data_IF_981636170214
#
_entry.id   IF_981636170214
#
_cell.length_a   1.000
_cell.length_b   1.000
_cell.length_c   1.000
_cell.angle_alpha   90.00
_cell.angle_beta   90.00
_cell.angle_gamma   90.00
#
_symmetry.space_group_name_H-M   'P 1'
#
loop_
_entity.id
_entity.type
_entity.pdbx_description
1 polymer ?
#
# COMPACT_ATOMS: atom_id res chain seq x y z
N UNK A 1 -32.46 -4.03 -2.04
CA UNK A 1 -33.26 -5.37 -2.92
C UNK A 1 -32.20 -5.12 -4.60
N UNK A 2 -32.30 -4.12 -4.64
CA UNK A 2 -31.42 -3.97 -6.43
C UNK A 2 -30.17 -4.38 -6.57
N UNK A 3 -29.16 -4.08 -5.41
CA UNK A 3 -27.93 -4.69 -5.68
C UNK A 3 -27.95 -5.93 -5.37
N UNK A 4 -28.72 -6.97 -6.07
CA UNK A 4 -28.67 -7.91 -5.98
C UNK A 4 -29.15 -8.80 -7.37
N UNK A 5 -29.27 -7.59 -8.08
CA UNK A 5 -29.87 -8.07 -9.56
C UNK A 5 -28.69 -7.85 -10.26
N UNK A 6 -28.66 -8.53 -11.56
CA UNK A 6 -27.26 -8.17 -12.59
C UNK A 6 -28.02 -6.90 -13.54
N UNK A 7 -27.10 -6.45 -13.83
CA UNK A 7 -27.30 -4.90 -14.89
C UNK A 7 -28.12 -5.45 -15.70
N UNK A 8 -28.43 -6.23 -16.77
CA UNK A 8 -29.26 -6.61 -17.96
C UNK A 8 -30.69 -6.93 -17.37
N UNK A 9 -30.61 -7.30 -16.53
CA UNK A 9 -32.37 -7.45 -15.42
C UNK A 9 -33.00 -6.10 -15.28
N UNK A 10 -31.98 -4.75 -14.98
CA UNK A 10 -32.22 -4.09 -14.52
C UNK A 10 -32.50 -2.43 -15.82
N UNK A 11 -32.12 -2.91 -17.24
CA UNK A 11 -32.59 -2.36 -17.63
C UNK A 11 -33.77 -3.24 -17.95
N UNK A 12 -33.96 -4.32 -18.67
CA UNK A 12 -34.78 -5.12 -18.81
C UNK A 12 -36.29 -4.37 -18.16
N UNK A 13 -36.01 -4.34 -17.12
CA UNK A 13 -37.14 -3.82 -15.94
C UNK A 13 -37.80 -2.43 -16.49
N UNK A 14 -36.56 -1.63 -16.40
CA UNK A 14 -36.86 -0.35 -17.18
C UNK A 14 -37.67 -0.13 -18.35
N UNK A 15 -37.41 -0.99 -19.03
CA UNK A 15 -38.15 -1.31 -20.60
C UNK A 15 -39.67 -1.71 -20.29
N UNK A 16 -40.22 -2.98 -19.36
CA UNK A 16 -41.39 -3.45 -18.70
C UNK A 16 -42.02 -2.18 -18.24
N UNK A 17 -41.49 -1.53 -17.72
CA UNK A 17 -42.30 -0.23 -16.83
C UNK A 17 -42.59 0.73 -18.15
N UNK A 18 -41.80 1.16 -18.76
CA UNK A 18 -42.09 1.64 -19.81
C UNK A 18 -43.20 1.70 -20.43
N UNK A 19 -43.43 -0.23 -21.12
CA UNK A 19 -44.25 -0.87 -21.32
C UNK A 19 -45.71 -0.81 -21.10
N UNK A 20 -45.91 -1.01 -19.55
CA UNK A 20 -46.65 -1.15 -18.87
C UNK A 20 -47.25 0.36 -18.57
N UNK A 21 -46.66 1.47 -19.11
CA UNK A 21 -47.02 3.07 -18.99
C UNK A 21 -47.87 2.84 -20.14
N UNK A 22 -47.32 2.78 -21.70
CA UNK A 22 -47.78 2.98 -22.67
C UNK A 22 -49.25 2.13 -22.63
N UNK A 23 -49.14 0.80 -22.64
CA UNK A 23 -50.33 0.27 -22.05
C UNK A 23 -51.78 0.85 -21.49
N UNK A 24 -51.29 1.69 -20.38
CA UNK A 24 -52.47 2.44 -19.55
C UNK A 24 -52.66 3.38 -20.81
N UNK A 25 -51.77 4.21 -21.10
CA UNK A 25 -52.12 5.33 -21.56
C UNK A 25 -53.18 5.51 -23.16
N UNK A 26 -52.66 4.31 -23.64
CA UNK A 26 -52.82 3.59 -24.47
C UNK A 26 -54.57 3.35 -24.70
N UNK A 27 -54.79 2.38 -23.61
CA UNK A 27 -56.55 2.11 -23.24
C UNK A 27 -57.42 3.40 -22.75
N UNK A 28 -56.22 4.01 -22.13
CA UNK A 28 -57.20 5.57 -21.55
C UNK A 28 -58.02 6.43 -22.81
N UNK A 29 -56.90 6.36 -23.75
CA UNK A 29 -57.14 6.91 -24.95
C UNK A 29 -58.05 6.93 -25.85
N UNK A 30 -57.49 5.05 -26.28
CA UNK A 30 -58.90 4.69 -27.03
C UNK A 30 -60.08 4.59 -26.06
N UNK A 31 -60.50 4.34 -24.84
CA UNK A 31 -61.57 4.64 -24.20
C UNK A 31 -62.48 6.19 -24.33
N UNK A 32 -61.23 7.23 -24.08
CA UNK A 32 -61.75 8.22 -24.26
C UNK A 32 -62.24 8.93 -25.70
N UNK A 33 -61.41 7.99 -26.79
CA UNK A 33 -61.77 8.84 -28.12
C UNK A 33 -63.09 8.13 -28.38
N UNK A 34 -63.61 6.32 -27.97
CA UNK A 34 -64.94 6.00 -28.40
C UNK A 34 -65.97 6.86 -27.61
N UNK A 35 -65.50 6.76 -26.60
CA UNK A 35 -66.96 7.96 -25.62
C UNK A 35 -67.07 9.52 -26.01
N UNK A 36 -65.92 10.24 -26.42
CA UNK A 36 -66.19 11.18 -27.87
C UNK A 36 -66.65 11.46 -28.61
N UNK A 37 -66.68 10.31 -29.63
CA UNK A 37 -67.15 10.14 -30.36
C UNK A 37 -68.72 9.38 -30.60
N UNK A 38 -69.33 8.40 -29.48
CA UNK A 38 -70.15 8.60 -29.33
C UNK A 38 -71.35 9.26 -28.20
N UNK A 39 -70.85 10.30 -27.54
CA UNK A 39 -71.45 11.72 -27.03
C UNK A 39 -70.96 12.39 -28.37
N UNK A 40 -70.75 12.58 -29.32
CA UNK A 40 -70.81 13.47 -30.39
C UNK A 40 -72.19 13.08 -31.12
N UNK A 41 -72.68 12.10 -31.56
CA UNK A 41 -73.45 10.98 -32.13
C UNK A 41 -75.15 11.25 -31.25
N UNK A 42 -74.90 11.29 -30.12
CA UNK A 42 -75.79 11.61 -29.18
C UNK A 42 -76.33 13.07 -29.10
N UNK A 43 -75.28 14.02 -29.04
CA UNK A 43 -75.86 15.04 -29.25
C UNK A 43 -76.13 15.77 -30.44
N UNK A 44 -75.45 15.38 -31.36
CA UNK A 44 -75.98 15.42 -33.20
C UNK A 44 -77.44 15.15 -33.36
N UNK A 45 -78.18 13.96 -32.18
CA UNK A 45 -79.41 13.35 -32.56
C UNK A 45 -80.83 13.59 -31.61
N UNK A 46 -79.74 14.56 -30.46
CA UNK A 46 -80.64 15.11 -29.69
C UNK A 46 -81.18 17.08 -29.68
N UNK A 47 -79.81 17.22 -30.22
CA UNK A 47 -80.07 18.82 -31.69
C UNK A 47 -81.16 18.67 -32.44
N UNK A 48 -80.91 17.41 -33.20
CA UNK A 48 -81.84 16.93 -34.55
C UNK A 48 -83.53 17.06 -34.03
N UNK A 49 -83.54 16.12 -33.18
CA UNK A 49 -84.93 16.06 -32.23
C UNK A 49 -85.63 16.97 -31.86
N UNK A 50 -84.61 17.93 -31.04
CA UNK A 50 -85.05 18.85 -30.20
C UNK A 50 -85.82 19.85 -31.46
N UNK A 51 -85.15 20.00 -32.12
CA UNK A 51 -85.91 21.35 -33.25
C UNK A 51 -86.76 20.46 -34.10
N UNK A 52 -87.11 19.52 -34.11
CA UNK A 52 -88.31 19.09 -34.73
C UNK A 52 -89.20 19.18 -33.38
N UNK A 53 -89.17 18.70 -32.22
CA UNK A 53 -89.85 18.81 -31.34
C UNK A 53 -90.26 20.52 -31.09
N UNK A 54 -89.34 21.53 -30.70
CA UNK A 54 -89.57 22.71 -31.42
C UNK A 54 -90.58 23.42 -32.53
N UNK A 55 -90.49 22.75 -33.23
CA UNK A 55 -91.40 22.67 -34.97
C UNK A 55 -92.86 22.27 -34.67
N UNK A 56 -93.16 20.77 -33.77
CA UNK A 56 -94.29 20.67 -33.35
C UNK A 56 -95.03 21.61 -32.47
N UNK A 57 -93.97 22.29 -31.27
CA UNK A 57 -94.19 23.26 -30.48
C UNK A 57 -95.06 24.37 -31.45
N UNK A 58 -94.58 24.94 -32.12
CA UNK A 58 -95.16 25.69 -33.22
C UNK A 58 -96.52 25.54 -33.35
N UNK A 59 -96.61 24.23 -34.42
CA UNK A 59 -97.51 24.25 -35.12
C UNK A 59 -98.86 23.65 -33.59
N UNK A 60 -98.68 23.42 -32.48
CA UNK A 60 -99.44 23.39 -31.57
C UNK A 60 -100.08 24.41 -31.00
N UNK A 61 -99.25 25.49 -31.07
CA UNK A 61 -99.05 27.09 -30.73
C UNK A 61 -100.54 27.42 -31.61
N UNK A 62 -100.31 27.03 -32.82
CA UNK A 62 -101.48 27.52 -34.00
C UNK A 62 -102.81 26.81 -33.98
N UNK A 63 -102.64 25.98 -32.97
CA UNK A 63 -103.65 25.26 -33.17
C UNK A 63 -104.73 25.54 -31.89
N UNK A 64 -103.83 26.13 -30.24
CA UNK A 64 -104.61 26.68 -29.60
C UNK A 64 -104.74 27.91 -29.75
N UNK A 65 -104.17 28.95 -30.56
CA UNK A 65 -104.70 29.99 -31.29
C UNK A 65 -106.06 29.72 -32.32
N UNK A 66 -106.16 28.73 -32.79
CA UNK A 66 -107.69 28.06 -33.66
C UNK A 66 -107.18 28.47 -35.13
N UNK A 67 -105.53 28.73 -35.61
CA UNK A 67 -105.26 28.98 -36.64
C UNK A 67 -105.55 27.41 -37.45
N UNK A 68 -105.44 26.96 -37.00
CA UNK A 68 -105.01 25.15 -37.62
C UNK A 68 -106.03 24.19 -36.76
N UNK A 69 -106.65 23.21 -37.18
CA UNK A 69 -107.26 21.94 -36.39
C UNK A 69 -106.13 21.15 -35.70
N UNK A 70 -106.38 20.06 -34.73
CA UNK A 70 -105.26 19.31 -34.44
C UNK A 70 -105.14 18.43 -35.03
N UNK A 71 -105.80 17.54 -35.97
CA UNK A 71 -105.64 16.70 -36.69
C UNK A 71 -104.81 16.87 -38.30
N UNK A 72 -105.35 18.44 -38.66
CA UNK A 72 -104.79 19.15 -39.70
C UNK A 72 -103.02 19.73 -39.25
N UNK A 73 -103.03 19.76 -38.35
CA UNK A 73 -101.51 19.76 -37.10
C UNK A 73 -100.36 18.93 -37.64
N UNK A 74 -100.65 18.07 -37.22
CA UNK A 74 -100.02 16.53 -36.79
C UNK A 74 -99.74 16.54 -38.44
N UNK A 75 -100.61 16.33 -39.37
CA UNK A 75 -100.26 15.81 -40.69
C UNK A 75 -99.72 16.57 -41.41
N UNK A 76 -99.68 17.87 -41.35
CA UNK A 76 -98.40 18.91 -41.72
C UNK A 76 -97.59 18.46 -41.24
N UNK A 77 -97.24 18.55 -39.65
CA UNK A 77 -96.18 18.15 -38.75
C UNK A 77 -95.26 16.86 -39.38
N UNK A 78 -96.14 16.07 -39.36
CA UNK A 78 -95.41 14.13 -39.96
C UNK A 78 -95.59 14.36 -41.33
N UNK A 79 -96.14 15.42 -42.66
CA UNK A 79 -95.41 15.41 -43.70
C UNK A 79 -94.23 15.76 -44.35
N UNK A 80 -93.78 16.90 -43.21
CA UNK A 80 -92.56 17.80 -43.13
C UNK A 80 -91.19 16.57 -43.14
N UNK A 81 -91.60 16.06 -41.55
CA UNK A 81 -90.64 15.18 -40.60
C UNK A 81 -90.38 14.30 -41.70
N UNK A 82 -91.33 13.50 -41.72
CA UNK A 82 -91.23 12.15 -42.62
C UNK A 82 -90.20 11.91 -44.07
N UNK A 83 -90.34 13.49 -44.26
CA UNK A 83 -89.27 13.99 -45.66
C UNK A 83 -87.86 13.99 -45.22
N UNK A 84 -87.95 14.43 -43.93
CA UNK A 84 -86.12 14.77 -43.54
C UNK A 84 -85.47 13.62 -43.37
N UNK A 85 -84.28 14.41 -43.99
CA UNK A 85 -83.17 13.06 -44.00
C UNK A 85 -81.88 13.84 -43.86
N UNK A 86 -81.18 13.15 -43.43
CA UNK A 86 -79.18 13.20 -42.92
C UNK A 86 -78.66 12.28 -43.17
N UNK A 87 -77.06 12.49 -42.59
CA UNK A 87 -76.43 11.60 -42.42
C UNK A 87 -76.14 10.79 -43.92
N UNK A 88 -76.16 11.46 -44.75
CA UNK A 88 -76.64 10.65 -46.32
C UNK A 88 -77.37 9.84 -46.71
N UNK A 89 -78.39 10.29 -46.43
CA UNK A 89 -79.89 9.94 -46.59
C UNK A 89 -80.50 8.96 -45.76
N UNK A 90 -79.45 8.20 -44.70
CA UNK A 90 -79.67 6.81 -44.17
C UNK A 90 -80.51 7.30 -42.53
N UNK A 91 -80.04 8.71 -42.29
CA UNK A 91 -80.63 9.34 -41.09
C UNK A 91 -82.32 9.79 -41.27
N UNK A 92 -83.63 9.86 -40.32
CA UNK A 92 -85.29 10.01 -40.40
C UNK A 92 -85.29 9.84 -39.30
N UNK A 93 -86.37 10.16 -39.15
CA UNK A 93 -87.54 10.58 -38.67
C UNK A 93 -88.66 9.54 -38.47
N UNK A 94 -89.29 8.87 -36.76
CA UNK A 94 -89.87 8.40 -36.87
C UNK A 94 -90.77 8.60 -35.98
N UNK A 95 -92.12 8.33 -35.57
CA UNK A 95 -92.44 8.26 -34.32
C UNK A 95 -93.84 7.16 -33.94
N UNK A 96 -94.15 7.22 -32.56
CA UNK A 96 -94.48 6.24 -31.73
C UNK A 96 -95.64 6.80 -31.16
N UNK A 97 -96.60 6.01 -30.80
CA UNK A 97 -97.65 5.99 -29.74
C UNK A 97 -96.91 5.61 -28.10
N UNK A 98 -97.52 5.98 -26.92
CA UNK A 98 -96.97 5.32 -25.61
C UNK A 98 -97.17 3.52 -26.08
N UNK A 99 -98.26 3.39 -26.67
CA UNK A 99 -98.19 2.18 -26.72
C UNK A 99 -97.63 1.02 -27.86
N UNK A 100 -96.37 1.73 -28.03
CA UNK A 100 -95.42 1.13 -29.12
C UNK A 100 -96.56 1.07 -30.66
N UNK A 101 -97.39 1.65 -31.02
CA UNK A 101 -97.97 1.76 -32.19
C UNK A 101 -97.08 2.48 -33.08
N UNK A 102 -96.09 2.04 -34.39
CA UNK A 102 -95.62 3.63 -35.39
C UNK A 102 -96.56 4.54 -36.14
N UNK A 103 -97.00 5.54 -35.82
CA UNK A 103 -97.64 6.54 -36.76
C UNK A 103 -97.06 7.51 -37.85
N UNK A 104 -95.37 7.26 -37.25
CA UNK A 104 -94.68 8.04 -38.89
C UNK A 104 -93.52 7.29 -38.95
N UNK A 105 -92.92 7.10 -39.88
CA UNK A 105 -91.83 6.23 -40.29
C UNK A 105 -91.04 6.62 -41.52
N UNK A 106 -90.22 7.84 -41.36
CA UNK A 106 -89.24 8.70 -42.38
C UNK A 106 -88.79 7.70 -43.58
N UNK A 107 -88.52 6.44 -43.15
CA UNK A 107 -88.01 5.49 -43.98
C UNK A 107 -88.79 3.88 -44.23
N UNK A 108 -89.31 4.02 -44.26
CA UNK A 108 -90.41 3.14 -44.54
C UNK A 108 -92.03 2.99 -43.92
N UNK A 109 -92.36 3.83 -44.73
CA UNK A 109 -94.17 4.22 -44.81
C UNK A 109 -94.93 2.54 -44.38
N UNK A 110 -94.40 1.53 -45.00
CA UNK A 110 -95.02 -0.31 -44.67
C UNK A 110 -95.26 -0.53 -43.23
N UNK A 111 -94.52 0.31 -42.39
CA UNK A 111 -94.28 0.07 -40.74
C UNK A 111 -95.66 1.06 -40.08
N UNK A 112 -95.85 1.82 -40.71
CA UNK A 112 -97.35 2.92 -39.85
C UNK A 112 -98.26 1.56 -39.57
N UNK A 113 -98.59 2.05 -38.60
CA UNK A 113 -99.99 1.19 -38.17
C UNK A 113 -99.68 0.06 -37.26
N UNK A 114 -98.10 -0.67 -37.61
CA UNK A 114 -97.84 -1.63 -36.65
C UNK A 114 -97.47 -1.50 -35.27
N UNK A 115 -97.94 -3.12 -34.60
CA UNK A 115 -97.83 -2.89 -33.24
C UNK A 115 -96.20 -3.28 -32.98
N UNK A 116 -95.33 -2.88 -32.30
CA UNK A 116 -94.27 -3.40 -32.33
C UNK A 116 -93.64 -3.48 -30.25
N UNK A 117 -94.71 -3.91 -29.49
CA UNK A 117 -94.48 -4.05 -27.98
C UNK A 117 -94.30 -5.33 -27.86
N UNK A 118 -93.61 -6.29 -29.16
CA UNK A 118 -93.72 -7.60 -28.95
C UNK A 118 -92.01 -7.86 -29.63
N UNK A 119 -92.19 -7.20 -30.33
CA UNK A 119 -91.18 -6.95 -31.64
C UNK A 119 -89.84 -7.25 -30.88
N UNK A 120 -88.36 -7.97 -31.21
CA UNK A 120 -86.93 -7.51 -30.69
C UNK A 120 -86.02 -7.87 -31.49
N UNK A 121 -85.20 -6.65 -31.07
CA UNK A 121 -84.01 -6.86 -32.30
C UNK A 121 -82.96 -8.47 -32.41
N UNK A 122 -81.84 -8.24 -32.66
CA UNK A 122 -80.97 -9.70 -33.28
C UNK A 122 -80.32 -9.66 -31.84
N UNK A 123 -80.57 -8.99 -31.15
CA UNK A 123 -80.13 -9.22 -29.53
C UNK A 123 -80.87 -9.35 -28.24
N UNK A 124 -81.96 -9.83 -28.54
CA UNK A 124 -83.11 -10.01 -27.80
C UNK A 124 -83.73 -8.76 -26.92
N UNK A 125 -83.61 -7.95 -27.64
CA UNK A 125 -84.15 -6.41 -26.85
C UNK A 125 -85.19 -5.91 -27.47
N UNK A 126 -86.17 -5.95 -26.01
CA UNK A 126 -87.45 -4.86 -27.22
C UNK A 126 -87.11 -3.38 -27.45
N UNK A 127 -86.65 -2.95 -28.40
CA UNK A 127 -85.70 -2.16 -28.49
C UNK A 127 -86.82 -0.52 -28.78
N UNK A 128 -87.86 -1.00 -29.15
CA UNK A 128 -89.40 0.07 -29.05
C UNK A 128 -89.21 0.57 -27.58
N UNK A 129 -90.07 -0.41 -27.00
CA UNK A 129 -90.32 -0.26 -25.36
C UNK A 129 -89.29 0.34 -24.88
N UNK A 130 -88.33 -0.05 -24.88
CA UNK A 130 -87.21 0.53 -24.28
C UNK A 130 -86.92 1.88 -24.65
N UNK A 131 -86.92 1.75 -25.80
CA UNK A 131 -86.94 3.53 -26.32
C UNK A 131 -88.30 4.20 -25.99
N UNK A 132 -89.39 3.87 -26.11
CA UNK A 132 -90.43 4.49 -25.48
C UNK A 132 -90.85 4.92 -24.53
N UNK A 133 -90.10 3.86 -23.25
CA UNK A 133 -89.89 4.62 -21.97
C UNK A 133 -88.58 5.70 -21.96
N UNK A 134 -87.63 5.37 -22.30
CA UNK A 134 -86.60 6.63 -22.61
C UNK A 134 -87.35 7.85 -23.14
N UNK A 135 -87.94 7.53 -24.29
CA UNK A 135 -88.56 8.99 -24.79
C UNK A 135 -89.55 9.42 -24.49
N UNK A 136 -89.81 8.88 -23.02
CA UNK A 136 -91.01 9.14 -22.31
C UNK A 136 -90.72 10.22 -21.33
N UNK A 137 -89.62 10.33 -20.85
CA UNK A 137 -88.80 11.43 -19.66
C UNK A 137 -89.56 12.98 -20.56
N UNK A 138 -89.67 14.02 -19.91
CA UNK A 138 -89.13 15.34 -20.09
C UNK A 138 -88.25 15.48 -21.38
N UNK A 139 -87.14 15.48 -20.33
CA UNK A 139 -85.93 16.03 -21.26
C UNK A 139 -85.62 14.96 -22.76
N UNK A 140 -86.75 13.94 -22.70
CA UNK A 140 -86.00 12.41 -23.90
C UNK A 140 -85.10 11.92 -23.21
N UNK A 141 -84.65 10.73 -24.07
CA UNK A 141 -84.08 9.87 -23.70
C UNK A 141 -83.08 9.18 -24.76
N UNK A 142 -82.27 8.38 -24.69
CA UNK A 142 -81.81 7.27 -25.73
C UNK A 142 -81.66 5.86 -25.25
N UNK A 143 -81.97 5.37 -26.51
CA UNK A 143 -81.91 3.61 -26.12
C UNK A 143 -81.21 3.38 -27.68
N UNK A 144 -79.87 2.37 -27.45
CA UNK A 144 -79.12 1.86 -28.82
C UNK A 144 -80.19 0.25 -28.74
N UNK A 145 -80.08 -0.28 -30.31
CA UNK A 145 -80.03 -1.06 -30.57
C UNK A 145 -80.45 -1.45 -32.41
N UNK A 146 -80.44 -2.76 -32.61
CA UNK A 146 -79.99 -3.16 -33.95
C UNK A 146 -81.10 -2.87 -35.22
N UNK A 147 -80.92 -2.31 -35.78
CA UNK A 147 -81.64 -1.75 -37.14
C UNK A 147 -81.14 -1.99 -38.08
N UNK A 148 -81.94 -2.26 -39.45
CA UNK A 148 -81.42 -2.19 -41.22
C UNK A 148 -81.80 -0.39 -41.59
N UNK A 149 -80.88 -0.30 -42.05
CA UNK A 149 -79.99 0.82 -42.69
C UNK A 149 -81.06 1.44 -44.33
N UNK A 150 -82.08 2.33 -44.35
CA UNK A 150 -82.68 2.37 -45.18
C UNK A 150 -81.54 1.63 -46.71
N UNK A 151 -82.39 1.27 -47.47
CA UNK A 151 -82.13 0.68 -48.84
C UNK A 151 -81.08 -0.60 -48.55
N UNK A 152 -80.43 -0.75 -47.34
CA UNK A 152 -79.58 -2.50 -47.22
C UNK A 152 -81.06 -3.65 -46.82
N UNK A 153 -80.50 -5.00 -47.01
CA UNK A 153 -81.10 -5.33 -46.95
C UNK A 153 -81.59 -6.07 -45.16
N UNK A 154 -82.93 -6.48 -44.77
CA UNK A 154 -83.72 -6.23 -43.76
C UNK A 154 -82.87 -7.20 -42.71
N UNK A 155 -82.37 -8.62 -43.14
CA UNK A 155 -81.73 -9.30 -42.60
C UNK A 155 -80.58 -8.09 -41.82
N UNK A 156 -79.48 -7.59 -42.73
CA UNK A 156 -78.53 -6.71 -42.47
C UNK A 156 -78.48 -5.49 -41.32
N UNK A 157 -78.44 -6.00 -39.90
CA UNK A 157 -78.81 -5.23 -38.87
C UNK A 157 -77.61 -4.35 -38.30
N UNK A 158 -77.30 -3.12 -38.54
CA UNK A 158 -76.66 -2.19 -38.16
C UNK A 158 -76.60 -1.60 -36.22
N UNK A 159 -75.71 -1.53 -35.34
CA UNK A 159 -76.11 -0.66 -33.86
C UNK A 159 -76.58 0.54 -34.18
N UNK A 160 -77.41 1.03 -33.82
CA UNK A 160 -78.46 2.48 -33.81
C UNK A 160 -78.28 3.00 -32.46
N UNK A 161 -77.68 3.72 -32.36
CA UNK A 161 -78.18 4.92 -31.14
C UNK A 161 -79.55 5.87 -31.65
N UNK A 162 -80.55 5.49 -31.05
CA UNK A 162 -81.85 6.88 -31.38
C UNK A 162 -81.98 7.60 -29.99
N UNK A 163 -82.23 9.04 -30.14
CA UNK A 163 -82.84 9.70 -29.07
C UNK A 163 -84.47 10.31 -29.52
N UNK A 164 -84.80 9.70 -28.71
CA UNK A 164 -86.53 10.07 -28.34
C UNK A 164 -87.08 10.96 -27.69
N UNK A 165 -87.89 11.70 -27.73
CA UNK A 165 -88.78 13.03 -26.93
C UNK A 165 -90.29 12.93 -27.11
N UNK A 166 -91.27 13.33 -26.28
CA UNK A 166 -92.45 13.56 -26.47
C UNK A 166 -92.62 14.53 -27.22
N UNK A 167 -93.93 14.60 -28.48
CA UNK A 167 -94.15 15.35 -28.66
C UNK A 167 -95.54 16.05 -28.50
N UNK A 168 -96.13 17.48 -27.94
CA UNK A 168 -96.96 18.10 -27.36
C UNK A 168 -98.35 17.42 -27.39
N UNK A 169 -98.47 16.44 -27.96
CA UNK A 169 -99.31 15.36 -28.30
C UNK A 169 -99.67 14.27 -27.82
N UNK A 170 -98.71 14.08 -27.44
CA UNK A 170 -98.22 12.89 -26.57
C UNK A 170 -97.69 11.51 -27.50
N UNK A 171 -97.93 11.81 -28.55
CA UNK A 171 -96.35 10.90 -29.92
C UNK A 171 -94.91 10.75 -28.69
N UNK A 172 -94.76 9.72 -29.16
CA UNK A 172 -93.15 10.12 -28.89
C UNK A 172 -92.31 10.02 -30.47
N UNK A 173 -91.30 11.32 -30.50
CA UNK A 173 -90.72 11.37 -31.97
C UNK A 173 -89.31 10.70 -31.88
N UNK A 174 -88.74 9.66 -32.27
CA UNK A 174 -87.66 9.74 -32.31
C UNK A 174 -86.88 10.13 -33.67
N UNK A 175 -85.61 10.10 -33.41
CA UNK A 175 -84.28 9.87 -34.77
C UNK A 175 -83.24 9.11 -34.42
N UNK A 176 -82.41 8.69 -35.28
CA UNK A 176 -80.84 8.04 -34.32
C UNK A 176 -80.39 8.18 -35.51
N UNK A 177 -78.83 7.88 -35.38
CA UNK A 177 -77.54 7.26 -36.09
C UNK A 177 -77.66 6.14 -36.08
N UNK A 178 -76.68 5.58 -36.87
CA UNK A 178 -76.21 4.08 -37.04
C UNK A 178 -74.17 4.57 -36.51
N UNK A 179 -73.88 3.21 -35.75
CA UNK A 179 -72.38 3.81 -35.25
C UNK A 179 -71.69 2.89 -35.34
N UNK A 180 -71.98 2.43 -36.63
CA UNK A 180 -71.07 1.52 -37.58
C UNK A 180 -69.55 2.17 -37.75
N UNK A 181 -69.57 3.09 -38.46
CA UNK A 181 -68.58 3.67 -38.49
C UNK A 181 -67.96 4.34 -37.01
N UNK A 182 -68.18 4.58 -36.17
CA UNK A 182 -67.20 5.06 -34.45
C UNK A 182 -66.58 3.69 -34.18
N UNK A 183 -66.97 2.53 -34.92
CA UNK A 183 -66.91 1.35 -34.22
C UNK A 183 -65.45 1.21 -35.75
N UNK A 184 -65.57 1.34 -36.87
CA UNK A 184 -64.31 1.19 -37.51
C UNK A 184 -63.43 2.69 -37.08
N UNK A 185 -63.56 3.12 -36.71
CA UNK A 185 -62.63 4.80 -36.22
C UNK A 185 -62.31 4.03 -34.85
N UNK A 186 -62.47 3.64 -33.76
CA UNK A 186 -61.99 2.88 -33.36
C UNK A 186 -60.84 1.77 -33.23
N UNK A 187 -61.67 0.77 -33.96
CA UNK A 187 -60.43 -0.17 -34.28
C UNK A 187 -59.07 0.22 -35.40
N UNK A 188 -59.61 1.01 -36.49
CA UNK A 188 -58.36 1.99 -36.94
C UNK A 188 -56.97 3.02 -36.02
N UNK A 189 -57.78 3.48 -35.27
CA UNK A 189 -56.74 3.87 -34.55
C UNK A 189 -55.90 2.85 -33.07
N UNK A 190 -56.85 2.12 -32.80
CA UNK A 190 -56.15 0.91 -31.91
C UNK A 190 -55.43 0.17 -32.77
N UNK A 191 -55.53 0.01 -33.62
CA UNK A 191 -54.30 -0.94 -34.57
C UNK A 191 -53.46 0.03 -34.64
N UNK A 192 -53.27 0.98 -35.12
CA UNK A 192 -52.48 2.37 -35.03
C UNK A 192 -51.55 2.54 -33.65
N UNK A 193 -51.88 2.57 -32.84
CA UNK A 193 -51.94 2.74 -31.71
C UNK A 193 -50.90 1.33 -30.78
N UNK A 194 -51.50 0.10 -31.72
CA UNK A 194 -50.83 -1.07 -31.17
C UNK A 194 -49.65 -1.17 -31.93
N UNK A 195 -49.55 -0.95 -33.42
CA UNK A 195 -48.56 -0.69 -34.31
C UNK A 195 -47.36 -0.16 -33.89
N UNK A 196 -47.70 1.29 -33.08
CA UNK A 196 -46.56 1.76 -32.61
C UNK A 196 -46.10 2.05 -31.39
N UNK A 197 -46.96 1.24 -30.49
CA UNK A 197 -46.47 0.76 -29.41
C UNK A 197 -45.61 -0.50 -29.31
N UNK A 198 -45.96 -1.40 -30.20
CA UNK A 198 -44.72 -2.73 -30.65
C UNK A 198 -43.34 -2.38 -31.03
N UNK A 199 -43.44 -1.02 -31.97
CA UNK A 199 -42.36 -0.69 -32.12
C UNK A 199 -41.84 0.36 -31.51
N UNK A 200 -41.91 0.79 -30.73
CA UNK A 200 -41.66 1.61 -28.97
C UNK A 200 -41.01 0.41 -28.26
N UNK A 201 -42.00 -0.74 -28.21
CA UNK A 201 -41.55 -1.69 -27.17
C UNK A 201 -40.38 -2.55 -27.88
N UNK A 202 -40.17 -3.05 -29.17
CA UNK A 202 -39.24 -3.56 -29.77
C UNK A 202 -37.68 -2.43 -30.04
N UNK A 203 -38.09 -1.44 -30.38
CA UNK A 203 -37.17 -0.71 -30.01
C UNK A 203 -36.46 -0.28 -28.41
N UNK A 204 -37.40 -0.35 -27.47
CA UNK A 204 -37.02 -0.33 -26.25
C UNK A 204 -36.16 -1.47 -25.63
N UNK A 205 -36.61 -3.03 -26.05
CA UNK A 205 -36.29 -4.15 -26.02
C UNK A 205 -34.25 -4.33 -26.47
N UNK A 206 -34.64 -3.81 -28.13
CA UNK A 206 -33.11 -3.93 -28.70
C UNK A 206 -31.87 -2.91 -27.88
N UNK A 207 -32.46 -1.66 -27.86
CA UNK A 207 -31.38 -0.92 -27.37
C UNK A 207 -31.26 -1.25 -25.68
N UNK A 208 -32.24 -2.14 -25.27
CA UNK A 208 -31.86 -2.28 -23.58
C UNK A 208 -31.17 -3.78 -23.56
N UNK A 209 -31.12 -4.21 -24.93
CA UNK A 209 -30.27 -6.08 -24.86
C UNK A 209 -29.37 -5.29 -25.19
N UNK A 210 -28.44 -4.63 -26.18
CA UNK A 210 -27.41 -3.66 -26.71
C UNK A 210 -26.66 -3.33 -25.84
N UNK A 211 -27.21 -2.25 -24.69
CA UNK A 211 -26.45 -1.68 -23.72
C UNK A 211 -26.20 -2.84 -23.00
N UNK A 212 -27.55 -3.55 -22.04
CA UNK A 212 -27.05 -4.58 -21.26
C UNK A 212 -26.22 -5.76 -21.60
N UNK A 213 -26.31 -6.13 -22.63
CA UNK A 213 -24.35 -6.73 -23.14
C UNK A 213 -23.67 -6.30 -23.26
N UNK A 214 -23.20 -4.97 -23.49
CA UNK A 214 -22.28 -4.41 -23.87
C UNK A 214 -21.30 -3.58 -22.89
N UNK A 215 -22.32 -3.25 -21.55
CA UNK A 215 -21.73 -2.91 -20.35
C UNK A 215 -20.91 -4.71 -19.71
N UNK A 216 -22.30 -5.29 -19.91
CA UNK A 216 -22.05 -7.07 -18.85
C UNK A 216 -20.81 -7.63 -19.47
N UNK A 217 -20.59 -7.30 -21.08
CA UNK A 217 -19.44 -8.51 -21.17
C UNK A 217 -18.56 -7.49 -20.77
N UNK A 218 -18.17 -6.17 -21.25
CA UNK A 218 -16.84 -5.48 -20.73
C UNK A 218 -16.36 -5.77 -19.12
N UNK A 219 -17.96 -5.14 -18.19
CA UNK A 219 -17.29 -5.64 -17.26
C UNK A 219 -17.03 -6.95 -16.56
N UNK A 220 -17.44 -8.23 -17.05
CA UNK A 220 -16.89 -9.71 -17.18
C UNK A 220 -15.85 -9.71 -17.60
N UNK A 221 -15.18 -9.21 -18.58
CA UNK A 221 -13.67 -9.28 -19.47
C UNK A 221 -12.72 -8.68 -18.74
N UNK A 222 -13.09 -7.24 -17.93
CA UNK A 222 -12.26 -7.21 -16.55
C UNK A 222 -11.98 -7.47 -15.52
N UNK A 223 -13.06 -7.76 -14.81
CA UNK A 223 -13.39 -9.14 -13.67
C UNK A 223 -12.15 -9.94 -13.78
N UNK A 224 -12.37 -10.82 -14.99
CA UNK A 224 -12.12 -12.31 -15.77
C UNK A 224 -10.42 -11.91 -15.75
N UNK A 225 -9.92 -10.50 -15.99
CA UNK A 225 -8.31 -10.30 -16.30
C UNK A 225 -7.57 -9.84 -14.76
N UNK A 226 -8.77 -8.80 -14.23
CA UNK A 226 -8.29 -8.89 -12.14
C UNK A 226 -8.13 -9.94 -11.91
N UNK A 227 -8.99 -11.05 -11.97
CA UNK A 227 -8.43 -12.51 -11.57
C UNK A 227 -7.07 -12.88 -12.09
N UNK A 228 -6.94 -13.09 -12.90
CA UNK A 228 -5.53 -13.38 -13.69
C UNK A 228 -4.34 -13.14 -13.05
N UNK A 229 -4.56 -11.38 -12.99
CA UNK A 229 -3.51 -10.52 -12.42
C UNK A 229 -3.69 -11.00 -11.22
N UNK A 230 -4.36 -10.90 -10.22
CA UNK A 230 -4.67 -11.00 -8.82
C UNK A 230 -3.42 -12.40 -8.44
N UNK A 231 -3.73 -13.77 -9.43
CA UNK A 231 -3.16 -14.69 -9.27
C UNK A 231 -1.59 -14.75 -10.06
N UNK A 232 -1.13 -13.84 -10.28
CA UNK A 232 0.29 -13.39 -10.49
C UNK A 232 0.65 -13.89 -12.55
N UNK A 233 -0.37 -14.24 -13.07
CA UNK A 233 -0.18 -13.84 -14.76
C UNK A 233 -0.78 -12.37 -15.03
N UNK A 234 0.33 -11.27 -15.47
CA UNK A 234 0.64 -10.15 -15.94
C UNK A 234 0.98 -9.89 -17.20
N UNK A 235 0.50 -11.01 -18.40
CA UNK A 235 1.61 -11.37 -19.66
C UNK A 235 -0.28 -10.78 -20.54
N UNK A 236 -1.34 -10.84 -19.98
CA UNK A 236 -2.44 -10.61 -20.83
C UNK A 236 -2.74 -9.65 -20.89
N UNK A 237 -3.28 -9.15 -22.13
CA UNK A 237 -4.09 -8.40 -22.94
C UNK A 237 -5.13 -7.90 -22.20
N UNK A 238 -5.33 -6.22 -21.80
CA UNK A 238 -6.39 -5.88 -21.42
C UNK A 238 -7.83 -5.65 -22.26
N UNK A 239 -8.96 -6.10 -22.70
CA UNK A 239 -9.78 -5.46 -23.14
C UNK A 239 -10.27 -4.48 -23.14
N UNK A 240 -10.62 -3.29 -24.17
CA UNK A 240 -11.82 -2.70 -23.95
C UNK A 240 -10.84 -1.16 -23.42
N UNK A 241 -9.27 -0.83 -23.71
CA UNK A 241 -8.98 -0.05 -23.37
C UNK A 241 -8.90 1.60 -23.95
N UNK A 242 -9.35 0.81 -25.35
CA UNK A 242 -9.60 1.98 -26.52
C UNK A 242 -10.86 2.48 -26.24
N UNK A 243 -12.11 2.02 -25.19
CA UNK A 243 -13.14 2.48 -24.79
C UNK A 243 -13.42 3.92 -24.41
N UNK A 244 -14.50 4.54 -24.69
CA UNK A 244 -14.19 6.53 -24.42
C UNK A 244 -15.51 6.38 -23.03
N UNK A 245 -15.69 5.40 -22.78
CA UNK A 245 -17.13 5.32 -21.16
C UNK A 245 -16.14 4.83 -20.39
N UNK A 246 -17.25 4.81 -19.08
CA UNK A 246 -16.39 4.39 -17.62
C UNK A 246 -15.88 3.20 -17.63
N UNK A 247 -16.65 1.93 -18.67
CA UNK A 247 -15.80 0.59 -18.74
C UNK A 247 -14.30 0.53 -19.14
N UNK A 248 -14.26 1.96 -19.86
CA UNK A 248 -12.48 2.43 -20.87
C UNK A 248 -12.22 2.75 -19.60
N UNK A 249 -12.68 3.29 -19.12
CA UNK A 249 -12.01 4.21 -17.77
C UNK A 249 -11.27 2.87 -16.76
N UNK A 250 -12.16 1.99 -16.43
CA UNK A 250 -11.61 1.09 -15.55
C UNK A 250 -10.64 0.16 -16.23
N UNK A 251 -10.73 -0.12 -17.50
CA UNK A 251 -10.20 -0.78 -18.21
C UNK A 251 -8.05 -0.17 -18.17
N UNK A 252 -7.96 0.62 -18.23
CA UNK A 252 -6.86 1.60 -18.17
C UNK A 252 -6.48 1.25 -16.63
N UNK A 253 -7.58 1.81 -15.61
CA UNK A 253 -7.26 1.75 -14.00
C UNK A 253 -6.48 0.18 -14.33
N UNK A 254 -6.97 -1.22 -14.66
CA UNK A 254 -6.45 -2.12 -14.42
C UNK A 254 -5.20 -2.27 -15.24
N UNK A 255 -5.05 -1.73 -16.35
CA UNK A 255 -3.96 -1.36 -16.89
C UNK A 255 -2.74 -1.05 -15.90
N UNK A 256 -3.06 0.64 -15.38
CA UNK A 256 -2.11 0.43 -13.98
C UNK A 256 -1.99 -0.13 -12.64
N UNK A 257 -2.86 -1.19 -12.39
CA UNK A 257 -2.50 -1.85 -11.46
C UNK A 257 -1.59 -3.09 -12.01
N UNK A 258 -1.85 -4.10 -13.69
CA UNK A 258 -1.03 -4.93 -14.07
C UNK A 258 0.33 -4.30 -13.76
N UNK A 259 0.87 -3.08 -14.25
CA UNK A 259 2.44 -2.28 -14.50
C UNK A 259 2.54 -2.24 -12.88
N UNK A 260 1.93 -1.69 -11.49
CA UNK A 260 2.41 -1.95 -10.50
C UNK A 260 2.53 -3.62 -9.81
N UNK A 261 1.45 -4.50 -10.20
CA UNK A 261 2.15 -5.97 -9.75
C UNK A 261 3.30 -6.11 -10.74
N UNK A 262 4.02 -5.98 -11.98
CA UNK A 262 5.04 -6.24 -12.37
C UNK A 262 6.24 -5.62 -11.84
N UNK A 263 6.10 -4.44 -11.58
CA UNK A 263 7.32 -3.95 -10.69
C UNK A 263 7.74 -4.58 -9.37
N UNK A 264 6.40 -4.64 -8.50
CA UNK A 264 6.77 -5.48 -7.19
C UNK A 264 6.85 -6.85 -7.31
N UNK A 265 6.86 -7.52 -8.33
CA UNK A 265 7.33 -8.82 -8.70
C UNK A 265 8.57 -8.67 -8.89
N UNK A 266 8.81 -7.61 -10.05
CA UNK A 266 10.81 -7.47 -10.22
C UNK A 266 11.68 -6.95 -9.33
N UNK A 267 10.83 -6.17 -8.39
CA UNK A 267 11.44 -5.85 -6.96
C UNK A 267 11.71 -7.20 -5.88
N UNK A 268 10.80 -7.38 -5.68
CA UNK A 268 11.13 -8.94 -4.89
C UNK A 268 12.08 -9.96 -5.20
N UNK A 269 12.11 -10.03 -6.98
CA UNK A 269 13.02 -10.75 -7.91
C UNK A 269 14.27 -10.24 -7.23
N UNK A 270 14.66 -9.11 -7.55
CA UNK A 270 15.69 -8.30 -7.28
C UNK A 270 16.58 -8.46 -5.28
N UNK A 271 15.36 -7.87 -5.08
CA UNK A 271 15.45 -8.59 -3.30
C UNK A 271 16.21 -10.06 -2.77
N UNK A 272 15.24 -10.51 -3.39
CA UNK A 272 15.99 -12.35 -3.62
C UNK A 272 17.88 -12.29 -3.97
N UNK A 273 17.94 -12.01 -5.08
CA UNK A 273 19.49 -11.44 -5.49
C UNK A 273 19.77 -11.24 -5.03
N UNK A 274 20.11 -9.94 -4.24
CA UNK A 274 20.77 -9.63 -3.33
C UNK A 274 20.88 -9.95 -2.28
N UNK A 275 19.84 -10.70 -2.12
CA UNK A 275 20.18 -11.46 -0.59
C UNK A 275 21.02 -12.58 -1.07
N UNK A 276 20.75 -13.06 -1.96
CA UNK A 276 21.96 -14.34 -2.35
C UNK A 276 23.48 -14.01 -2.59
N UNK A 277 23.20 -13.18 -3.44
CA UNK A 277 24.64 -12.20 -3.53
C UNK A 277 25.30 -11.69 -1.86
N UNK A 278 24.38 -11.24 -1.17
CA UNK A 278 25.31 -10.93 0.16
C UNK A 278 25.56 -12.02 0.69
N UNK A 279 24.72 -13.10 1.03
CA UNK A 279 25.22 -14.89 1.61
C UNK A 279 26.45 -14.81 0.91
N UNK A 280 26.46 -15.19 -0.11
CA UNK A 280 27.98 -15.52 -1.08
C UNK A 280 28.80 -14.90 -0.57
N UNK A 281 28.83 -13.13 -0.77
CA UNK A 281 29.97 -12.37 -0.03
C UNK A 281 30.22 -12.54 1.24
N UNK A 282 29.40 -12.93 1.82
CA UNK A 282 29.75 -12.77 3.31
C UNK A 282 30.10 -14.30 3.97
N UNK A 283 29.71 -15.30 3.01
CA UNK A 283 30.72 -16.72 2.96
C UNK A 283 32.08 -16.55 2.80
N UNK A 284 31.99 -15.61 1.56
CA UNK A 284 33.54 -15.66 1.12
C UNK A 284 34.40 -14.38 1.93
N UNK A 285 33.86 -13.57 2.93
CA UNK A 285 34.68 -12.67 3.65
C UNK A 285 35.13 -13.72 4.78
N UNK A 286 34.62 -14.60 5.27
CA UNK A 286 34.11 -15.52 6.62
C UNK A 286 35.53 -16.89 6.11
N UNK A 287 35.56 -17.28 4.92
CA UNK A 287 36.80 -17.48 4.63
C UNK A 287 38.33 -17.35 4.30
N UNK A 288 38.31 -16.13 3.81
CA UNK A 288 39.47 -15.12 3.75
C UNK A 288 39.75 -15.14 5.31
N UNK A 289 39.00 -14.64 6.19
CA UNK A 289 39.11 -14.29 7.45
C UNK A 289 39.90 -15.43 8.03
N UNK A 290 39.22 -16.77 7.76
CA UNK A 290 39.63 -17.72 8.17
C UNK A 290 41.21 -18.33 8.25
N UNK A 291 41.28 -18.15 6.88
CA UNK A 291 42.71 -18.30 6.46
C UNK A 291 43.60 -17.43 6.98
N UNK A 292 43.04 -15.97 6.77
CA UNK A 292 44.01 -15.16 7.06
C UNK A 292 44.45 -15.15 8.75
N UNK A 293 43.40 -15.57 9.44
CA UNK A 293 43.47 -15.71 11.26
C UNK A 293 44.52 -17.55 11.02
N UNK A 294 44.41 -18.30 10.40
CA UNK A 294 45.32 -19.75 9.96
C UNK A 294 46.76 -19.48 9.96
N UNK A 295 47.21 -18.03 9.18
CA UNK A 295 48.69 -17.76 8.78
C UNK A 295 49.37 -16.99 9.31
N UNK A 296 48.24 -16.11 10.30
CA UNK A 296 48.76 -15.15 11.42
C UNK A 296 49.24 -16.48 12.52
N UNK A 297 48.08 -17.22 12.91
CA UNK A 297 48.86 -18.44 14.17
C UNK A 297 49.48 -19.13 13.90
N UNK A 298 49.98 -19.38 12.33
CA UNK A 298 51.06 -20.33 11.86
C UNK A 298 52.65 -19.41 12.14
N UNK A 299 52.25 -18.07 11.73
CA UNK A 299 53.52 -17.33 11.98
C UNK A 299 53.55 -17.20 13.27
N UNK A 300 52.47 -16.90 14.71
CA UNK A 300 53.07 -17.00 15.87
C UNK A 300 53.52 -17.76 16.72
N UNK A 301 53.23 -18.99 16.52
CA UNK A 301 53.87 -20.59 16.43
C UNK A 301 55.11 -20.24 15.95
N UNK A 302 55.41 -20.06 14.42
CA UNK A 302 56.84 -20.31 14.48
C UNK A 302 57.45 -19.25 15.09
N UNK A 303 57.53 -18.06 15.26
CA UNK A 303 57.93 -16.94 15.78
C UNK A 303 58.19 -17.38 17.57
N UNK A 304 57.47 -18.13 18.52
CA UNK A 304 57.25 -18.57 19.72
C UNK A 304 58.32 -19.76 19.54
N UNK A 305 58.45 -20.68 18.59
CA UNK A 305 59.65 -21.94 18.19
C UNK A 305 60.92 -21.27 18.41
N UNK A 306 60.89 -20.36 17.46
CA UNK A 306 61.56 -19.43 17.34
C UNK A 306 62.80 -19.03 18.84
N UNK A 307 61.70 -18.33 19.36
CA UNK A 307 62.33 -17.76 21.03
C UNK A 307 62.36 -18.66 22.00
N UNK A 308 61.81 -19.97 22.03
CA UNK A 308 62.01 -20.93 23.24
C UNK A 308 63.45 -21.86 22.25
N UNK A 309 63.40 -21.73 20.95
CA UNK A 309 65.10 -22.12 20.56
C UNK A 309 66.31 -20.89 21.01
N UNK A 310 66.00 -20.05 21.04
CA UNK A 310 67.10 -18.96 21.81
C UNK A 310 67.05 -19.02 23.22
N UNK A 311 66.14 -18.93 24.17
CA UNK A 311 65.95 -19.36 25.30
C UNK A 311 66.89 -20.03 25.85
N UNK A 312 66.59 -21.50 24.67
CA UNK A 312 67.29 -22.89 25.09
C UNK A 312 68.63 -22.32 25.15
N UNK A 313 69.07 -21.93 23.99
CA UNK A 313 70.68 -21.22 23.90
C UNK A 313 71.25 -20.62 25.19
N UNK A 314 70.28 -19.61 25.08
CA UNK A 314 70.84 -18.80 26.41
C UNK A 314 70.88 -19.22 27.82
N UNK A 315 69.99 -20.40 28.19
CA UNK A 315 70.24 -21.59 29.25
C UNK A 315 71.06 -21.91 28.74
N UNK A 316 71.44 -22.09 27.82
CA UNK A 316 72.95 -23.56 27.89
C UNK A 316 73.95 -23.13 28.19
N UNK A 317 74.25 -21.51 27.79
CA UNK A 317 75.16 -20.51 27.42
C UNK A 317 75.55 -20.13 28.95
N UNK A 318 74.37 -19.83 29.55
CA UNK A 318 74.25 -19.45 31.42
C UNK A 318 74.74 -20.47 31.63
N UNK A 319 74.20 -21.81 31.96
CA UNK A 319 74.75 -23.14 32.42
C UNK A 319 76.47 -23.32 32.26
N UNK A 320 76.78 -23.20 31.02
CA UNK A 320 78.14 -23.00 31.08
C UNK A 320 79.24 -21.86 32.08
N UNK A 321 78.53 -20.86 31.59
CA UNK A 321 79.25 -20.17 32.28
C UNK A 321 79.21 -19.99 34.26
N UNK A 322 78.49 -20.00 34.49
CA UNK A 322 77.89 -20.54 35.69
C UNK A 322 78.87 -21.87 36.65
N UNK A 323 78.90 -23.01 35.59
CA UNK A 323 80.21 -23.88 35.92
C UNK A 323 81.79 -23.36 35.62
N UNK A 324 82.18 -22.26 34.54
CA UNK A 324 83.26 -21.77 34.67
C UNK A 324 83.56 -20.75 35.87
N UNK A 325 82.11 -19.99 36.08
CA UNK A 325 82.28 -19.15 37.65
C UNK A 325 82.86 -19.75 38.59
N UNK A 326 82.03 -20.90 38.64
CA UNK A 326 82.51 -22.03 40.16
C UNK A 326 83.49 -22.67 39.76
N UNK A 327 84.06 -22.85 39.07
CA UNK A 327 85.89 -23.48 38.85
C UNK A 327 86.90 -22.26 39.04
N UNK A 328 86.44 -21.16 38.44
CA UNK A 328 87.49 -19.61 38.67
C UNK A 328 86.85 -19.24 40.45
N UNK A 329 85.82 -19.70 40.47
CA UNK A 329 86.06 -19.18 42.23
C UNK A 329 87.20 -20.51 43.14
N UNK A 330 86.82 -21.41 42.53
CA UNK A 330 87.51 -22.13 43.18
C UNK A 330 88.53 -22.23 43.59
N UNK A 331 89.14 -21.73 42.05
CA UNK A 331 90.51 -21.26 41.73
C UNK A 331 91.42 -19.94 42.98
N UNK A 332 90.46 -19.29 42.79
CA UNK A 332 90.40 -18.15 43.36
C UNK A 332 91.14 -17.82 44.78
N UNK A 333 89.63 -18.81 45.99
CA UNK A 333 89.68 -19.56 47.03
C UNK A 333 91.02 -19.84 47.31
N UNK A 334 91.50 -21.48 46.31
CA UNK A 334 93.05 -21.56 46.18
C UNK A 334 94.10 -21.02 46.63
N UNK A 335 93.91 -19.12 45.62
CA UNK A 335 95.34 -18.34 45.69
C UNK A 335 94.68 -17.67 46.50
N UNK A 336 94.07 -17.32 47.37
CA UNK A 336 93.62 -16.37 48.28
C UNK A 336 94.45 -17.09 49.61
N UNK A 337 94.18 -18.70 49.85
CA UNK A 337 94.47 -19.46 50.73
C UNK A 337 95.90 -19.31 50.78
N UNK A 338 96.99 -19.66 49.40
CA UNK A 338 97.94 -19.69 49.37
C UNK A 338 98.81 -18.17 49.71
N UNK A 339 98.09 -16.91 49.02
CA UNK A 339 98.56 -15.77 49.93
C UNK A 339 98.69 -15.85 51.16
N UNK A 340 97.32 -15.49 51.78
CA UNK A 340 97.02 -15.72 53.35
C UNK A 340 98.18 -16.51 54.06
N UNK A 341 98.50 -17.55 53.25
CA UNK A 341 99.67 -18.20 54.00
C UNK A 341 101.40 -17.61 53.65
N UNK A 342 101.41 -17.16 52.75
CA UNK A 342 102.28 -16.72 52.26
C UNK A 342 103.06 -15.30 53.32
N UNK A 343 101.44 -14.17 53.56
CA UNK A 343 101.35 -13.05 54.54
C UNK A 343 101.71 -13.64 55.90
N UNK A 344 101.75 -14.81 56.16
CA UNK A 344 101.90 -15.46 56.89
C UNK A 344 103.31 -15.77 57.83
N UNK A 345 103.85 -16.24 56.79
CA UNK A 345 105.29 -16.24 56.60
C UNK A 345 106.07 -14.86 56.45
N UNK A 346 105.92 -13.92 55.86
CA UNK A 346 106.15 -12.51 55.79
C UNK A 346 106.24 -11.99 57.23
N UNK A 347 105.10 -12.25 58.01
CA UNK A 347 105.13 -11.69 59.49
C UNK A 347 105.83 -12.48 60.47
N UNK A 348 106.12 -13.67 59.91
CA UNK A 348 107.07 -14.96 61.15
C UNK A 348 108.61 -14.00 60.54
N UNK A 349 108.94 -13.81 59.41
CA UNK A 349 110.35 -13.20 58.79
C UNK A 349 110.68 -11.64 59.45
N UNK A 350 109.40 -11.09 59.65
CA UNK A 350 109.95 -9.45 60.35
C UNK A 350 110.16 -9.58 61.98
N UNK A 351 109.40 -10.64 62.20
CA UNK A 351 109.38 -10.78 63.80
C UNK A 351 110.78 -11.55 63.98
N UNK A 352 111.37 -12.63 63.61
CA UNK A 352 112.52 -12.55 63.32
C UNK A 352 113.64 -11.83 62.92
N UNK A 353 113.61 -10.54 61.85
CA UNK A 353 114.29 -9.35 61.56
C UNK A 353 114.34 -8.65 62.72
N UNK A 354 113.25 -8.17 63.32
CA UNK A 354 113.35 -7.78 64.86
C UNK A 354 114.40 -7.81 65.37
N UNK A 355 114.09 -8.97 66.33
CA UNK A 355 114.66 -9.55 67.11
C UNK A 355 116.45 -9.95 66.35
N UNK A 356 116.67 -9.74 65.54
CA UNK A 356 117.96 -10.04 65.12
C UNK A 356 118.65 -8.51 64.88
N UNK A 357 117.56 -7.38 64.46
CA UNK A 357 118.07 -5.61 64.95
C UNK A 357 118.48 -5.73 66.20
N UNK A 358 117.87 -6.06 67.34
CA UNK A 358 117.94 -6.52 68.87
C UNK A 358 118.98 -6.56 69.50
N UNK A 359 119.33 -7.70 68.92
CA UNK A 359 120.57 -8.19 68.97
C UNK A 359 122.51 -7.46 68.12
N UNK A 360 122.22 -7.28 66.83
CA UNK A 360 122.62 -6.22 66.42
C UNK A 360 123.29 -5.21 67.00
N UNK A 361 122.49 -4.53 67.28
CA UNK A 361 122.39 -3.11 68.39
C UNK A 361 122.96 -3.17 69.94
N UNK A 362 122.40 -4.95 70.62
CA UNK A 362 123.45 -4.81 71.41
C UNK A 362 125.18 -4.82 71.14
N UNK A 363 125.04 -5.47 69.74
CA UNK A 363 126.34 -6.19 69.81
C UNK A 363 127.28 -4.79 69.19
N UNK A 364 127.25 -4.26 68.20
CA UNK A 364 127.53 -2.67 68.40
C UNK A 364 127.41 -1.76 69.99
N UNK A 365 126.72 -1.74 70.55
CA UNK A 365 127.14 -1.23 72.06
C UNK A 365 128.20 -1.83 72.35
N UNK A 366 127.97 -3.23 72.66
CA UNK A 366 129.61 -3.71 73.20
C UNK A 366 130.91 -3.14 72.42
N UNK A 367 130.89 -3.23 71.06
CA UNK A 367 131.74 -2.87 70.71
C UNK A 367 132.86 -1.55 70.40
N UNK A 368 131.71 -0.48 70.89
CA UNK A 368 132.13 0.38 71.41
C UNK A 368 132.70 0.89 72.82
N UNK A 369 131.90 -0.36 73.94
CA UNK A 369 132.21 -0.21 74.74
C UNK A 369 133.67 -0.96 75.22
N UNK A 370 134.10 -1.53 74.23
CA UNK A 370 135.64 -2.07 73.66
C UNK A 370 136.83 -0.85 73.43
N UNK A 371 135.69 -0.64 72.33
CA UNK A 371 136.64 0.51 71.88
C UNK A 371 136.92 1.61 72.79
N UNK A 372 136.75 2.26 73.28
CA UNK A 372 136.66 2.88 74.50
C UNK A 372 137.73 2.28 75.57
N UNK A 373 137.74 1.30 75.62
CA UNK A 373 137.87 0.72 77.10
C UNK A 373 140.08 0.66 75.93
N UNK A 374 140.50 0.28 74.86
CA UNK A 374 141.24 0.21 74.04
C UNK A 374 141.94 1.84 73.91
N UNK A 375 140.83 2.53 73.76
CA UNK A 375 141.15 3.85 73.87
C UNK A 375 141.91 4.73 74.99
N UNK A 376 141.33 4.54 76.43
CA UNK A 376 142.03 4.41 77.51
C UNK A 376 143.30 3.81 77.67
N UNK A 377 143.58 2.70 77.27
CA UNK A 377 144.73 1.59 77.40
C UNK A 377 145.92 2.03 76.64
N UNK A 378 145.44 2.47 75.90
CA UNK A 378 146.38 3.61 74.63
C UNK A 378 147.14 4.99 75.41
N UNK A 379 145.90 5.62 75.62
CA UNK A 379 147.03 6.86 76.70
C UNK A 379 147.56 6.35 77.63
N UNK A 380 146.98 5.57 78.78
CA UNK A 380 147.93 5.02 79.57
C UNK A 380 149.54 4.48 79.25
N UNK A 381 149.39 3.81 78.22
CA UNK A 381 150.79 3.65 77.44
C UNK A 381 151.47 4.67 77.18
N UNK A 382 151.37 5.64 76.64
CA UNK A 382 151.85 6.69 76.40
C UNK A 382 152.34 7.81 77.52
N UNK A 383 151.51 7.70 78.68
CA UNK A 383 151.66 8.00 79.85
C UNK A 383 153.46 7.16 80.23
N UNK A 384 153.05 6.10 79.92
CA UNK A 384 154.00 5.01 80.69
C UNK A 384 155.55 5.86 79.61
N UNK A 385 155.30 5.29 78.38
CA UNK A 385 156.29 5.80 77.50
C UNK A 385 157.25 7.50 77.84
N UNK A 386 156.40 8.31 78.01
CA UNK A 386 156.76 9.55 78.53
C UNK A 386 157.17 9.70 79.60
N UNK A 387 157.38 8.51 80.35
CA UNK A 387 158.34 8.58 81.81
C UNK A 387 159.10 7.97 81.85
N UNK A 388 159.15 7.00 80.88
CA UNK A 388 160.38 6.38 80.35
C UNK A 388 161.51 7.11 79.56
N UNK A 389 161.11 8.28 78.96
CA UNK A 389 161.75 8.76 78.34
C UNK A 389 162.96 10.16 79.21
N UNK A 390 161.83 10.74 80.46
CA UNK A 390 162.51 11.47 81.21
C UNK A 390 163.41 10.42 82.39
N UNK A 391 163.20 9.18 82.55
CA UNK A 391 164.36 8.56 83.17
C UNK A 391 165.74 8.10 82.51
N UNK A 392 165.53 7.98 81.28
CA UNK A 392 166.69 7.88 80.43
C UNK A 392 167.14 9.46 80.24
N UNK A 393 166.66 10.47 79.81
CA UNK A 393 167.49 11.67 80.17
C UNK A 393 168.25 12.02 81.60
N UNK A 394 167.55 11.62 82.92
CA UNK A 394 168.18 11.79 83.99
C UNK A 394 169.45 10.97 84.10
N UNK A 395 169.83 9.53 83.50
CA UNK A 395 170.62 8.92 83.28
C UNK A 395 171.70 9.53 82.66
N UNK A 396 171.54 10.36 81.42
CA UNK A 396 172.40 10.36 80.33
C UNK A 396 173.22 11.77 80.96
N UNK A 397 172.26 12.70 82.21
CA UNK A 397 172.73 13.47 83.31
C UNK A 397 173.98 13.33 83.66
N UNK A 398 173.59 12.33 84.46
CA UNK A 398 174.77 11.59 85.65
C UNK A 398 175.79 11.24 85.03
N UNK A 399 175.48 10.73 83.76
CA UNK A 399 176.70 10.25 83.26
C UNK A 399 177.67 11.30 82.53
N UNK A 400 177.17 12.15 82.22
CA UNK A 400 177.86 13.30 81.93
C UNK A 400 178.68 14.26 82.72
N UNK A 401 178.23 14.08 85.12
CA UNK A 401 178.86 14.28 85.42
C UNK A 401 180.12 13.83 85.50
N UNK A 402 179.85 12.17 85.55
CA UNK A 402 181.15 11.08 86.09
C UNK A 402 182.35 11.54 84.85
N UNK A 403 181.76 11.79 83.55
CA UNK A 403 182.93 12.13 82.43
C UNK A 403 183.69 13.53 83.12
N UNK A 404 182.84 14.45 83.26
CA UNK A 404 183.94 15.66 83.89
C UNK A 404 184.63 15.54 85.41
N UNK A 405 184.38 15.03 86.25
CA UNK A 405 185.17 14.60 87.07
C UNK A 405 186.01 13.41 86.64
N UNK A 406 186.23 13.15 85.91
CA UNK A 406 187.40 11.77 85.55
C UNK A 406 188.73 12.77 85.27
N UNK A 407 187.94 14.05 83.98
CA UNK A 407 188.67 14.41 83.45
C UNK A 407 189.62 15.50 84.28
N UNK A 408 188.83 16.21 85.44
CA UNK A 408 189.78 17.17 86.61
C UNK A 408 190.52 16.37 87.03
N UNK A 409 190.55 15.09 87.41
CA UNK A 409 191.63 14.06 88.42
C UNK A 409 192.64 13.66 87.51
N UNK A 410 192.13 13.49 85.95
CA UNK A 410 193.88 13.66 84.76
C UNK A 410 194.67 14.80 85.02
N UNK A 411 194.14 16.02 85.17
CA UNK A 411 194.72 17.48 84.82
C UNK A 411 195.60 17.74 85.97
N UNK A 412 194.80 17.43 87.54
CA UNK A 412 195.82 17.13 88.61
C UNK A 412 196.96 16.67 88.53
N UNK A 413 196.77 15.41 88.18
CA UNK A 413 198.24 14.71 87.75
C UNK A 413 199.41 14.96 86.52
N UNK A 414 198.65 15.69 85.98
CA UNK A 414 199.42 15.85 84.75
C UNK A 414 200.84 17.25 84.89
N UNK A 415 200.17 18.27 85.86
CA UNK A 415 200.45 19.24 85.34
C UNK A 415 201.84 19.94 86.79
N UNK A 416 201.59 18.96 87.66
CA UNK A 416 203.21 19.29 88.95
C UNK A 416 203.76 18.70 89.10
N UNK A 417 204.49 17.77 88.11
CA UNK A 417 205.48 16.77 87.74
C UNK A 417 205.91 17.41 86.79
N UNK A 418 206.05 18.74 86.53
CA UNK A 418 206.94 19.76 85.60
C UNK A 418 207.45 21.41 86.56
N UNK A 419 206.99 21.11 88.22
CA UNK A 419 207.30 22.16 89.27
C UNK A 419 208.42 21.50 90.27
N UNK A 420 209.53 20.35 90.06
CA UNK A 420 210.61 20.26 89.99
C UNK A 420 211.67 21.08 89.11
#
# INVERSE_FOLDING_TARGET
>A
MLQKIKIGYKIAGLSIVALLGLIVISTFELMSLRTTLLEDRKEKIRAITEYAVSQANDFQKQVKAGALDQQAAIDAFYKVVSAGKYDGDIGYFFALTKDNIMVMHGANPALVGKDFTSVQDPNGAYFIRDLVAAGSNPNGGFSSYHWPKPGEPKELTFEKISFAHPLPWGAILGTGVYIDDVDVAFWDSAIWFITLSLAIIALLMLTGFWIGRDITNGLRKLSERMTYIANGDLDGHIEGQDRGDEVGDMARTVVAFREQARENLQLQQRQKQMETEAEQKRRKDVLEMASNLENRVKGLIQSISASISDMKKATANMQSATEMNSKLSGAVATATAQTSGNVQTVSAATEQLTASSDEIAQQIARSADIANQANDEATRTNETVTGLADAAQKIGDVAKLIGDIAEQTNLLALNATIEA
#
